data_IF_917706573851
#
_entry.id   IF_917706573851
#
_cell.length_a   1.000
_cell.length_b   1.000
_cell.length_c   1.000
_cell.angle_alpha   90.00
_cell.angle_beta   90.00
_cell.angle_gamma   90.00
#
_symmetry.space_group_name_H-M   'P 1'
#
loop_
_entity.id
_entity.type
_entity.pdbx_description
1 polymer ?
#
# COMPACT_ATOMS: atom_id res chain seq x y z
N UNK A 1 -7.89 33.19 -22.46
CA UNK A 1 -7.90 32.76 -20.77
C UNK A 1 -7.59 31.18 -20.69
N UNK A 2 -8.01 30.17 -21.41
CA UNK A 2 -7.40 29.05 -21.15
C UNK A 2 -6.10 28.61 -21.67
N UNK A 3 -5.57 29.09 -22.54
CA UNK A 3 -3.98 29.17 -22.76
C UNK A 3 -3.12 29.38 -21.51
N UNK A 4 -3.41 30.96 -20.85
CA UNK A 4 -3.12 31.56 -19.41
C UNK A 4 -3.13 30.55 -18.26
N UNK A 5 -4.18 30.00 -18.12
CA UNK A 5 -4.87 29.53 -16.97
C UNK A 5 -3.88 27.96 -17.20
N UNK A 6 -3.52 27.21 -18.23
CA UNK A 6 -3.07 26.25 -19.32
C UNK A 6 -1.16 26.45 -18.48
N UNK A 7 -0.78 27.57 -18.98
CA UNK A 7 0.76 27.92 -18.67
C UNK A 7 0.72 28.73 -17.05
N UNK A 8 -0.15 29.42 -16.76
CA UNK A 8 0.23 29.45 -15.03
C UNK A 8 -0.20 27.76 -14.13
N UNK A 9 -0.96 26.61 -14.56
CA UNK A 9 -0.70 25.65 -14.25
C UNK A 9 0.70 24.97 -14.10
N UNK A 10 1.08 25.09 -15.34
CA UNK A 10 2.68 24.78 -15.80
C UNK A 10 3.41 24.96 -14.94
N UNK A 11 3.39 26.41 -14.80
CA UNK A 11 4.48 27.52 -14.56
C UNK A 11 4.14 26.87 -12.52
N UNK A 12 3.04 26.49 -11.74
CA UNK A 12 2.73 26.49 -10.49
C UNK A 12 3.62 24.97 -10.10
N UNK A 13 3.34 23.71 -11.69
CA UNK A 13 3.44 22.53 -11.32
C UNK A 13 5.37 22.40 -11.45
N UNK A 14 5.93 23.40 -11.76
CA UNK A 14 7.49 23.45 -11.99
C UNK A 14 7.77 24.05 -10.49
N UNK A 15 7.37 25.01 -10.61
CA UNK A 15 8.04 25.45 -8.95
C UNK A 15 7.47 24.44 -7.75
N UNK A 16 6.67 23.74 -7.68
CA UNK A 16 6.54 22.46 -6.83
C UNK A 16 7.56 21.22 -7.06
N UNK A 17 7.54 21.12 -8.34
CA UNK A 17 8.19 20.17 -8.65
C UNK A 17 9.76 20.82 -8.07
N UNK A 18 9.80 21.90 -8.61
CA UNK A 18 11.31 22.55 -8.48
C UNK A 18 11.99 23.00 -6.39
N UNK A 19 10.89 22.66 -5.88
CA UNK A 19 10.67 22.61 -4.28
C UNK A 19 10.87 21.80 -4.01
N UNK A 20 10.27 20.54 -4.15
CA UNK A 20 10.37 19.02 -3.71
C UNK A 20 11.58 18.43 -4.36
N UNK A 21 12.39 18.61 -4.85
CA UNK A 21 13.86 18.52 -5.49
C UNK A 21 14.66 19.38 -4.29
N UNK A 22 14.43 20.51 -3.97
CA UNK A 22 15.22 21.08 -3.26
C UNK A 22 14.56 20.90 -1.48
N UNK A 23 14.09 20.55 -1.33
CA UNK A 23 13.29 19.97 -0.25
C UNK A 23 13.87 18.56 0.62
N UNK A 24 14.32 17.94 -0.80
CA UNK A 24 14.88 16.54 -0.22
C UNK A 24 16.28 16.43 -0.64
N UNK A 25 16.85 17.60 -1.17
CA UNK A 25 18.24 17.70 -1.08
C UNK A 25 18.98 18.22 -0.37
N UNK A 26 18.17 19.14 0.19
CA UNK A 26 18.59 19.71 1.82
C UNK A 26 18.19 19.34 2.74
N UNK A 27 19.40 18.55 3.80
CA UNK A 27 19.81 18.56 4.57
C UNK A 27 20.14 19.01 6.02
N UNK A 28 20.00 19.36 7.34
CA UNK A 28 20.32 19.94 8.14
C UNK A 28 20.50 19.20 9.55
N UNK A 29 20.90 20.01 10.33
CA UNK A 29 20.92 19.45 12.09
C UNK A 29 19.31 19.12 12.23
N UNK A 30 19.34 18.27 13.46
CA UNK A 30 18.05 18.29 14.04
C UNK A 30 17.88 18.88 15.28
N UNK A 31 16.74 19.28 15.90
CA UNK A 31 16.47 19.94 16.89
C UNK A 31 15.56 19.09 17.91
N UNK A 32 16.18 18.58 19.16
CA UNK A 32 15.45 17.69 19.96
C UNK A 32 14.26 19.10 20.64
N UNK A 33 13.35 19.13 20.48
CA UNK A 33 12.29 19.61 20.51
C UNK A 33 11.61 19.50 22.09
N UNK A 34 10.35 18.61 21.75
CA UNK A 34 10.11 17.64 22.96
C UNK A 34 10.43 16.40 22.95
N UNK A 35 10.59 15.41 22.45
CA UNK A 35 11.12 14.32 21.73
C UNK A 35 12.42 14.25 22.17
N UNK A 36 12.12 13.01 23.55
CA UNK A 36 13.19 12.69 23.90
C UNK A 36 14.51 11.53 23.04
N UNK A 37 13.69 10.75 21.97
CA UNK A 37 14.05 10.04 21.09
C UNK A 37 13.83 10.48 19.55
N UNK A 38 14.99 10.53 18.82
CA UNK A 38 14.75 10.47 17.40
C UNK A 38 15.48 8.93 16.69
N UNK A 39 14.86 8.54 15.62
CA UNK A 39 15.26 7.46 15.25
C UNK A 39 15.65 7.75 13.64
N UNK A 40 16.63 7.25 12.40
CA UNK A 40 16.98 7.51 11.46
C UNK A 40 17.36 6.47 10.65
N UNK A 41 17.30 5.99 9.53
CA UNK A 41 17.50 4.76 8.85
C UNK A 41 19.39 5.54 8.86
N UNK A 42 20.25 4.21 8.63
CA UNK A 42 21.39 4.37 8.82
C UNK A 42 22.11 3.36 7.49
N UNK A 43 21.83 2.19 6.87
CA UNK A 43 21.87 1.20 6.13
C UNK A 43 23.47 0.87 5.76
N UNK A 44 23.98 0.57 6.93
CA UNK A 44 24.98 0.38 7.20
C UNK A 44 25.77 -0.75 6.51
N UNK A 45 26.54 -0.93 5.51
CA UNK A 45 27.15 -2.13 5.23
C UNK A 45 27.79 -3.17 6.47
N UNK A 46 27.94 -4.23 5.99
CA UNK A 46 29.00 -4.62 7.19
C UNK A 46 30.19 -4.69 6.99
N UNK A 47 30.90 -4.65 8.67
CA UNK A 47 32.00 -3.63 8.35
C UNK A 47 32.11 -2.95 9.70
N UNK A 48 33.51 -2.86 10.76
CA UNK A 48 33.55 -1.88 11.36
C UNK A 48 33.82 -0.50 11.47
N UNK A 49 33.39 -0.11 12.28
CA UNK A 49 33.30 1.32 12.58
C UNK A 49 33.29 2.11 13.77
N UNK A 50 33.90 3.19 13.22
CA UNK A 50 34.32 4.58 14.55
C UNK A 50 33.77 5.42 14.32
N UNK A 51 32.73 5.70 15.58
CA UNK A 51 32.04 7.35 15.25
C UNK A 51 33.32 8.57 15.66
N UNK A 52 33.26 9.31 14.39
CA UNK A 52 34.55 10.70 14.42
C UNK A 52 34.40 11.29 15.45
N UNK A 53 32.90 12.17 15.51
CA UNK A 53 32.49 13.52 16.03
C UNK A 53 31.81 12.95 17.34
N UNK A 54 32.62 13.70 18.39
CA UNK A 54 31.47 13.21 19.58
C UNK A 54 30.03 14.82 19.48
N UNK A 55 29.00 13.83 19.31
CA UNK A 55 27.89 14.17 19.43
C UNK A 55 27.72 15.85 20.75
N UNK A 56 27.94 15.59 21.30
CA UNK A 56 27.46 16.01 22.98
C UNK A 56 27.91 15.08 24.51
N UNK A 57 28.30 15.58 25.28
CA UNK A 57 27.81 14.64 26.74
C UNK A 57 26.90 14.26 26.92
N UNK A 58 25.57 15.16 26.59
CA UNK A 58 24.43 14.62 26.66
C UNK A 58 23.41 14.04 25.87
N UNK A 59 24.31 13.77 24.48
CA UNK A 59 23.56 13.02 23.35
C UNK A 59 24.39 11.41 23.60
N UNK A 60 23.04 10.56 23.55
CA UNK A 60 23.42 9.08 23.57
C UNK A 60 22.81 8.66 22.20
N UNK A 61 23.74 8.01 21.56
CA UNK A 61 23.39 7.22 20.02
C UNK A 61 23.70 5.69 20.30
N UNK A 62 22.84 5.34 20.12
CA UNK A 62 22.58 3.63 19.73
C UNK A 62 22.19 3.36 18.23
N UNK A 63 22.93 2.54 17.75
CA UNK A 63 22.87 1.45 16.28
C UNK A 63 21.89 0.23 16.99
N UNK A 64 21.08 0.00 16.09
CA UNK A 64 20.22 -1.04 15.93
C UNK A 64 20.65 -1.84 14.80
N UNK A 65 20.85 -3.25 14.66
CA UNK A 65 20.28 -3.76 13.38
C UNK A 65 19.17 -4.75 13.71
N UNK A 66 18.43 -4.72 11.84
CA UNK A 66 18.07 -6.30 12.02
C UNK A 66 18.02 -7.02 10.67
N UNK A 67 18.08 -8.39 11.05
CA UNK A 67 18.26 -9.16 9.92
C UNK A 67 16.67 -9.24 9.31
N UNK A 68 16.34 -10.21 7.88
CA UNK A 68 15.03 -10.21 7.46
C UNK A 68 13.76 -10.79 8.02
N UNK A 69 14.29 -11.45 8.70
CA UNK A 69 13.46 -12.11 10.18
C UNK A 69 13.11 -11.19 11.26
N UNK A 70 13.43 -10.38 12.02
CA UNK A 70 13.76 -9.71 12.94
C UNK A 70 13.07 -8.24 12.46
N UNK A 71 13.21 -7.89 11.55
CA UNK A 71 12.18 -6.94 10.72
C UNK A 71 11.16 -7.36 10.38
N UNK A 72 10.51 -8.33 10.02
CA UNK A 72 9.34 -8.72 10.16
C UNK A 72 8.62 -9.12 11.61
N UNK A 73 9.48 -9.29 12.43
CA UNK A 73 8.76 -9.41 13.93
C UNK A 73 9.04 -8.32 15.05
N UNK A 74 9.60 -7.46 14.21
CA UNK A 74 9.91 -5.75 14.32
C UNK A 74 11.00 -6.04 15.78
N UNK A 75 11.34 -6.78 15.71
CA UNK A 75 12.93 -6.72 16.67
C UNK A 75 14.25 -6.86 16.18
N UNK A 76 15.06 -5.95 17.42
CA UNK A 76 16.42 -5.04 16.63
C UNK A 76 17.81 -5.48 17.98
N UNK A 77 18.73 -6.05 17.11
CA UNK A 77 19.75 -6.35 17.83
C UNK A 77 20.12 -5.09 18.14
N UNK A 78 20.91 -4.71 19.52
CA UNK A 78 21.86 -3.45 19.75
C UNK A 78 23.03 -3.44 18.93
N UNK A 79 23.59 -3.04 18.16
CA UNK A 79 25.09 -3.27 17.89
C UNK A 79 26.12 -2.40 18.19
N UNK A 80 25.88 -0.79 18.57
CA UNK A 80 26.09 -0.05 19.62
C UNK A 80 25.61 0.62 20.16
N UNK A 81 26.02 1.06 21.71
CA UNK A 81 25.73 1.97 22.87
C UNK A 81 26.83 3.07 22.80
N UNK A 82 26.56 4.26 22.52
CA UNK A 82 27.32 5.15 23.17
C UNK A 82 28.28 5.41 24.83
N UNK A 83 27.07 4.98 25.61
CA UNK A 83 27.15 4.30 26.64
C UNK A 83 28.05 3.04 27.55
N UNK A 84 27.97 2.55 26.26
CA UNK A 84 28.94 1.30 26.67
C UNK A 84 30.74 1.48 27.28
N UNK A 85 31.10 2.49 26.74
CA UNK A 85 32.35 3.29 26.52
C UNK A 85 33.59 2.75 25.38
N UNK A 86 32.47 1.94 24.29
CA UNK A 86 33.50 1.31 23.46
C UNK A 86 33.40 2.24 21.96
N UNK A 87 34.59 2.79 21.94
CA UNK A 87 34.23 3.91 20.38
C UNK A 87 34.66 3.12 19.48
N UNK A 88 34.63 1.98 19.30
CA UNK A 88 34.53 1.07 17.90
C UNK A 88 33.29 0.12 17.70
N UNK A 89 32.30 -0.18 16.86
CA UNK A 89 31.53 -1.03 16.52
C UNK A 89 31.72 -2.15 15.02
N UNK A 90 30.95 -3.10 15.46
CA UNK A 90 31.02 -3.84 14.28
C UNK A 90 29.51 -4.58 13.47
N UNK A 91 29.47 -4.08 12.87
CA UNK A 91 27.64 -4.20 11.62
C UNK A 91 28.02 -6.02 11.00
N UNK A 92 27.60 -6.96 11.53
CA UNK A 92 27.52 -8.17 11.15
C UNK A 92 27.26 -8.18 9.59
N UNK A 93 27.52 -9.60 8.84
CA UNK A 93 26.70 -9.43 7.91
C UNK A 93 25.47 -10.15 8.15
N UNK A 94 24.42 -9.88 6.58
CA UNK A 94 23.33 -10.84 6.96
C UNK A 94 22.06 -9.50 7.78
N UNK A 95 22.61 -8.38 7.93
CA UNK A 95 21.49 -7.58 8.31
C UNK A 95 20.95 -6.86 6.60
N UNK A 96 19.33 -6.32 7.11
CA UNK A 96 19.07 -5.76 5.73
C UNK A 96 18.36 -4.47 5.97
N UNK A 97 18.42 -4.12 7.51
CA UNK A 97 18.33 -2.67 7.99
C UNK A 97 19.34 -2.47 9.37
N UNK A 98 19.85 -1.40 9.32
CA UNK A 98 20.36 -0.59 10.05
C UNK A 98 20.40 0.59 10.92
N UNK A 99 19.85 1.10 11.77
CA UNK A 99 19.14 2.17 12.08
C UNK A 99 19.45 3.00 13.68
N UNK A 100 20.03 4.83 13.33
CA UNK A 100 20.45 5.46 14.48
C UNK A 100 19.09 5.55 15.20
N UNK A 101 19.30 5.40 16.70
CA UNK A 101 18.41 6.18 17.62
C UNK A 101 19.56 6.86 18.52
N UNK A 102 19.11 8.48 18.40
CA UNK A 102 19.52 9.33 19.41
C UNK A 102 18.62 9.85 20.66
N UNK A 103 19.10 9.89 21.52
CA UNK A 103 18.44 10.39 22.41
C UNK A 103 19.38 11.51 22.88
N UNK A 104 18.38 12.63 23.33
CA UNK A 104 18.87 13.79 23.78
C UNK A 104 17.87 14.80 24.46
N UNK A 105 18.19 15.63 25.78
CA UNK A 105 17.38 16.74 26.33
C UNK A 105 16.88 17.39 25.17
N UNK A 106 15.78 18.33 25.46
CA UNK A 106 14.99 18.84 24.80
C UNK A 106 15.85 20.37 24.33
N UNK A 107 16.13 20.71 23.26
CA UNK A 107 16.64 22.02 22.97
C UNK A 107 17.89 21.43 22.10
N UNK A 108 18.84 20.17 22.35
CA UNK A 108 19.99 20.09 22.09
C UNK A 108 19.97 19.79 20.42
N UNK A 109 21.07 20.29 19.60
CA UNK A 109 20.86 20.63 18.28
C UNK A 109 22.40 18.64 17.48
N UNK A 110 22.00 18.24 17.11
CA UNK A 110 22.68 17.46 16.78
C UNK A 110 22.89 17.64 15.05
N UNK A 111 23.83 18.47 14.75
CA UNK A 111 24.40 18.49 13.40
C UNK A 111 23.95 17.39 12.32
N UNK A 112 24.75 16.43 12.99
CA UNK A 112 24.69 14.91 11.92
C UNK A 112 25.23 13.37 12.73
N UNK A 113 25.42 12.24 12.39
CA UNK A 113 26.05 11.08 12.97
C UNK A 113 27.50 11.41 11.61
N UNK A 114 28.77 10.96 12.50
CA UNK A 114 29.66 11.10 11.05
C UNK A 114 30.44 9.52 11.73
N UNK A 115 31.40 8.69 10.52
CA UNK A 115 31.76 8.02 10.70
C UNK A 115 33.25 7.98 10.43
N UNK A 116 34.54 6.84 10.44
CA UNK A 116 35.39 7.33 10.44
C UNK A 116 36.00 6.86 8.92
N UNK A 117 34.88 5.85 8.02
CA UNK A 117 35.36 5.90 6.68
C UNK A 117 34.80 7.18 5.91
N UNK A 118 34.12 8.10 6.76
CA UNK A 118 33.38 9.46 6.07
C UNK A 118 32.45 9.38 5.73
N UNK A 119 31.63 8.38 5.83
CA UNK A 119 30.14 8.29 5.77
C UNK A 119 29.14 8.96 6.87
N UNK A 120 28.22 10.20 6.33
CA UNK A 120 27.79 11.10 7.03
C UNK A 120 26.14 10.81 6.98
N UNK A 121 25.35 10.80 7.97
CA UNK A 121 24.26 10.99 8.16
C UNK A 121 23.72 12.11 9.01
N UNK A 122 22.90 12.65 7.80
CA UNK A 122 21.92 13.73 8.37
C UNK A 122 20.62 13.50 8.99
N UNK A 123 20.21 14.15 9.71
CA UNK A 123 19.06 14.06 10.34
C UNK A 123 17.84 14.38 10.51
N UNK A 124 17.59 15.40 9.66
CA UNK A 124 16.51 16.33 9.22
C UNK A 124 16.92 16.39 7.60
N UNK A 125 15.36 16.98 7.16
CA UNK A 125 15.22 17.28 5.83
C UNK A 125 14.27 18.85 6.34
N UNK A 126 15.12 20.12 6.70
CA UNK A 126 14.27 21.67 6.95
C UNK A 126 13.13 22.16 6.51
N UNK A 127 13.02 21.92 4.84
CA UNK A 127 12.65 22.28 4.29
C UNK A 127 11.11 21.29 3.92
N UNK A 128 10.85 20.13 4.92
CA UNK A 128 9.96 19.06 4.55
C UNK A 128 8.93 19.88 5.66
N UNK A 129 7.43 19.03 5.95
CA UNK A 129 6.77 19.35 7.13
C UNK A 129 7.46 17.96 7.87
N UNK A 130 7.40 18.23 8.91
CA UNK A 130 7.73 17.08 9.60
C UNK A 130 7.52 15.42 9.70
N UNK A 131 6.49 15.22 9.60
CA UNK A 131 5.74 14.08 9.07
C UNK A 131 6.36 13.31 7.61
N UNK A 132 6.64 14.39 6.76
CA UNK A 132 7.08 13.85 5.47
C UNK A 132 8.91 13.96 5.78
N UNK A 133 9.38 14.42 6.28
CA UNK A 133 10.88 14.26 7.01
C UNK A 133 10.96 13.04 7.53
N UNK A 134 10.33 12.95 9.14
CA UNK A 134 10.57 11.57 9.26
C UNK A 134 10.24 10.52 9.13
N UNK A 135 9.32 9.97 7.48
CA UNK A 135 8.92 8.76 6.98
C UNK A 135 10.12 8.83 6.20
N UNK A 136 10.75 9.84 5.23
CA UNK A 136 12.09 9.91 4.35
C UNK A 136 13.22 9.06 5.15
N UNK A 137 13.43 9.76 6.69
CA UNK A 137 14.31 9.36 7.64
C UNK A 137 14.19 8.09 8.34
N UNK A 138 13.00 7.45 8.55
CA UNK A 138 12.77 6.12 9.00
C UNK A 138 12.69 5.41 8.22
N UNK A 139 13.13 5.29 6.64
CA UNK A 139 13.12 4.31 5.53
C UNK A 139 11.48 3.28 5.40
N UNK A 140 12.05 2.58 5.09
CA UNK A 140 10.44 1.64 4.78
C UNK A 140 10.44 0.93 6.27
N UNK A 141 8.94 0.99 6.59
CA UNK A 141 8.63 0.66 7.81
C UNK A 141 8.49 -0.77 7.69
N UNK A 142 8.27 -1.50 8.91
CA UNK A 142 7.40 -2.76 8.97
C UNK A 142 6.56 -3.21 8.04
N UNK A 143 5.50 -2.47 8.04
CA UNK A 143 4.04 -2.77 7.66
C UNK A 143 4.41 -2.80 5.87
N UNK A 144 5.37 -2.06 5.23
CA UNK A 144 5.27 -2.30 3.81
C UNK A 144 6.05 -3.59 3.32
N UNK A 145 7.28 -3.87 4.61
CA UNK A 145 7.70 -5.22 4.25
C UNK A 145 6.79 -6.86 4.47
N UNK A 146 5.88 -6.33 5.68
CA UNK A 146 4.89 -7.44 5.54
C UNK A 146 3.98 -7.48 3.90
N UNK A 147 3.93 -6.27 3.72
CA UNK A 147 3.15 -6.33 2.61
C UNK A 147 3.89 -6.73 1.07
N UNK A 148 5.09 -7.01 1.26
CA UNK A 148 5.99 -7.08 0.22
C UNK A 148 5.98 -8.90 0.45
N UNK A 149 5.98 -9.29 1.63
CA UNK A 149 6.07 -11.15 1.70
C UNK A 149 4.82 -11.40 1.19
N UNK A 150 3.47 -10.78 1.88
CA UNK A 150 2.24 -11.34 1.39
C UNK A 150 1.81 -11.03 0.10
N UNK A 151 2.67 -10.56 -1.09
CA UNK A 151 2.59 -10.29 -2.11
C UNK A 151 3.45 -11.72 -3.34
N UNK A 152 4.53 -11.66 -2.28
CA UNK A 152 5.17 -13.18 -2.62
C UNK A 152 4.84 -14.01 -2.26
N UNK A 153 3.98 -14.53 -1.28
CA UNK A 153 2.82 -15.91 -1.25
C UNK A 153 1.46 -16.14 -1.82
N UNK A 154 1.58 -14.69 -2.50
CA UNK A 154 0.34 -14.58 -3.20
C UNK A 154 0.38 -15.25 -4.55
N UNK A 155 1.76 -14.84 -4.87
CA UNK A 155 2.27 -14.64 -6.01
C UNK A 155 2.52 -16.87 -6.22
N UNK A 156 3.43 -17.23 -5.35
CA UNK A 156 3.52 -18.56 -5.12
C UNK A 156 2.10 -19.22 -5.21
N UNK A 157 1.40 -18.62 -3.87
CA UNK A 157 -0.33 -19.29 -4.60
C UNK A 157 -0.56 -19.63 -6.13
N UNK A 158 -0.93 -18.64 -6.76
CA UNK A 158 -1.08 -17.67 -8.18
C UNK A 158 -0.24 -18.94 -8.89
N UNK A 159 1.19 -19.01 -8.98
CA UNK A 159 1.92 -20.05 -9.29
C UNK A 159 1.53 -21.46 -9.86
N UNK A 160 0.51 -22.17 -8.77
CA UNK A 160 0.18 -23.19 -8.88
C UNK A 160 -0.44 -23.47 -9.37
N UNK A 161 -1.67 -22.70 -9.76
CA UNK A 161 -3.02 -22.86 -10.66
C UNK A 161 -3.34 -21.40 -11.52
N UNK A 162 -2.25 -21.29 -12.21
CA UNK A 162 -2.09 -20.27 -13.07
C UNK A 162 -3.51 -19.68 -14.31
N UNK A 163 -3.70 -20.51 -14.72
CA UNK A 163 -4.94 -20.19 -15.53
C UNK A 163 -6.65 -19.93 -14.85
N UNK A 164 -6.68 -20.82 -13.61
CA UNK A 164 -8.01 -21.14 -13.14
C UNK A 164 -8.43 -20.34 -11.63
N UNK A 165 -6.70 -20.35 -10.95
CA UNK A 165 -6.79 -19.95 -10.03
C UNK A 165 -7.10 -21.45 -9.15
N UNK A 166 -7.70 -20.94 -7.28
CA UNK A 166 -7.79 -22.37 -6.96
C UNK A 166 -9.36 -22.04 -5.84
N UNK A 167 -10.04 -20.94 -6.90
CA UNK A 167 -11.03 -20.65 -6.08
C UNK A 167 -11.54 -19.54 -5.15
N UNK A 168 -12.49 -18.90 -5.45
CA UNK A 168 -12.85 -17.24 -4.45
C UNK A 168 -12.55 -17.86 -3.10
N UNK A 169 -11.37 -17.07 -2.45
CA UNK A 169 -11.04 -17.13 -0.72
C UNK A 169 -10.11 -17.63 -0.69
N UNK A 170 -9.80 -18.60 -1.69
CA UNK A 170 -8.45 -19.87 -1.78
C UNK A 170 -7.28 -19.28 -0.83
N UNK A 171 -7.05 -17.52 -1.29
CA UNK A 171 -5.86 -17.55 -0.24
C UNK A 171 -5.61 -17.33 1.03
N UNK A 172 -7.18 -17.48 1.68
CA UNK A 172 -6.69 -17.28 3.18
C UNK A 172 -6.69 -18.58 3.76
N UNK A 173 -6.86 -19.56 2.87
CA UNK A 173 -6.90 -21.17 2.97
C UNK A 173 -5.05 -21.99 3.26
N UNK A 174 -4.57 -21.28 1.51
CA UNK A 174 -3.10 -21.82 0.81
C UNK A 174 -2.39 -20.54 1.82
N UNK A 175 -2.47 -19.68 1.90
CA UNK A 175 -1.26 -18.75 2.84
C UNK A 175 -0.58 -19.54 3.89
N UNK A 176 -1.16 -20.31 4.50
CA UNK A 176 -0.47 -21.23 5.98
C UNK A 176 0.53 -22.04 4.75
N UNK A 177 0.38 -22.78 4.07
CA UNK A 177 1.09 -24.12 3.34
C UNK A 177 2.22 -23.21 2.74
N UNK A 178 1.95 -21.78 2.22
CA UNK A 178 3.40 -21.64 1.34
C UNK A 178 3.91 -20.20 2.17
N UNK A 179 3.78 -19.51 3.26
CA UNK A 179 3.84 -18.47 4.21
C UNK A 179 5.53 -19.26 4.32
N UNK A 180 6.56 -18.06 4.16
CA UNK A 180 7.78 -18.12 4.92
C UNK A 180 7.96 -18.12 6.47
N UNK A 181 7.14 -17.36 6.73
CA UNK A 181 6.89 -17.36 8.30
C UNK A 181 6.01 -17.43 9.01
N UNK A 182 5.13 -17.45 10.17
CA UNK A 182 4.26 -17.40 10.98
C UNK A 182 3.53 -15.70 10.86
N UNK A 183 2.42 -15.42 10.47
CA UNK A 183 1.74 -14.95 10.20
C UNK A 183 0.39 -14.80 9.92
N UNK A 184 -0.50 -14.56 10.60
CA UNK A 184 -2.11 -14.07 10.44
C UNK A 184 -2.12 -13.49 9.83
N UNK A 185 -2.29 -13.52 8.08
CA UNK A 185 -3.48 -12.35 7.50
C UNK A 185 -4.16 -13.41 6.37
N UNK A 186 -5.69 -13.09 6.04
CA UNK A 186 -6.75 -13.33 5.61
C UNK A 186 -6.57 -13.05 3.94
N UNK A 187 -5.83 -12.16 3.69
CA UNK A 187 -6.02 -11.34 2.41
C UNK A 187 -4.47 -10.79 1.95
N UNK A 188 -4.45 -10.84 0.48
CA UNK A 188 -2.74 -10.52 0.03
C UNK A 188 -2.05 -8.86 0.35
N UNK A 189 -3.81 -7.77 0.81
CA UNK A 189 -3.18 -6.93 0.84
C UNK A 189 -2.63 -6.16 -0.60
N UNK A 190 -3.02 -6.89 -1.36
CA UNK A 190 -2.62 -6.46 -3.02
C UNK A 190 -4.13 -7.00 -3.74
N UNK A 191 -5.62 -6.47 -4.04
CA UNK A 191 -6.44 -7.36 -4.36
C UNK A 191 -6.01 -7.83 -5.83
N UNK A 192 -5.32 -7.23 -7.14
CA UNK A 192 -5.07 -7.88 -7.67
C UNK A 192 -4.25 -9.33 -7.45
N UNK A 193 -3.00 -9.30 -7.12
CA UNK A 193 -2.82 -10.66 -6.81
C UNK A 193 -3.74 -11.67 -6.05
N UNK A 194 -4.61 -11.30 -4.95
CA UNK A 194 -5.45 -11.66 -4.98
C UNK A 194 -6.34 -12.79 -5.64
N UNK A 195 -6.71 -11.56 -6.87
CA UNK A 195 -7.85 -12.05 -7.52
C UNK A 195 -7.30 -13.17 -8.46
N UNK A 196 -5.49 -12.54 -8.47
CA UNK A 196 -5.31 -13.67 -9.75
C UNK A 196 -5.08 -15.39 -8.80
N UNK A 197 -4.43 -15.41 -7.23
CA UNK A 197 -4.62 -16.50 -6.74
C UNK A 197 -5.81 -17.18 -6.99
N UNK A 198 -7.20 -16.28 -7.00
CA UNK A 198 -8.67 -16.82 -6.43
C UNK A 198 -9.13 -17.49 -7.17
N UNK A 199 -8.73 -16.85 -8.92
CA UNK A 199 -9.57 -16.70 -9.95
C UNK A 199 -8.21 -16.90 -11.66
N UNK A 200 -7.56 -16.70 -11.03
CA UNK A 200 -6.17 -17.29 -12.27
C UNK A 200 -6.30 -15.95 -13.12
N UNK A 201 -5.54 -16.48 -14.50
CA UNK A 201 -5.82 -15.21 -15.48
C UNK A 201 -7.19 -15.03 -16.06
N UNK A 202 -7.87 -16.09 -16.33
CA UNK A 202 -8.73 -16.09 -16.84
C UNK A 202 -9.80 -14.71 -16.20
N UNK A 203 -10.07 -15.53 -15.05
CA UNK A 203 -10.80 -14.60 -14.17
C UNK A 203 -10.46 -13.24 -13.89
N UNK A 204 -9.17 -12.90 -13.74
CA UNK A 204 -8.53 -11.36 -13.76
C UNK A 204 -8.66 -10.83 -15.41
N UNK A 205 -8.34 -11.78 -16.44
CA UNK A 205 -8.81 -10.67 -17.34
C UNK A 205 -10.38 -10.38 -17.43
N UNK A 206 -10.93 -11.29 -17.19
CA UNK A 206 -12.59 -10.40 -16.68
C UNK A 206 -12.95 -9.64 -15.47
N UNK A 207 -12.34 -9.64 -14.67
CA UNK A 207 -12.41 -8.43 -13.62
C UNK A 207 -11.64 -7.29 -14.32
N UNK A 208 -10.40 -7.15 -14.73
CA UNK A 208 -9.81 -5.95 -15.81
C UNK A 208 -10.52 -5.59 -16.88
N UNK A 209 -11.01 -6.55 -17.31
CA UNK A 209 -12.41 -6.28 -18.49
C UNK A 209 -13.22 -5.37 -18.26
N UNK A 210 -13.71 -5.53 -16.63
CA UNK A 210 -14.96 -5.22 -16.18
C UNK A 210 -14.59 -3.70 -15.40
N UNK A 211 -13.25 -3.61 -14.96
CA UNK A 211 -13.05 -1.93 -14.19
C UNK A 211 -12.58 -1.35 -15.40
N UNK A 212 -11.89 -2.12 -16.75
CA UNK A 212 -11.38 -0.94 -18.02
C UNK A 212 -12.27 -0.12 -18.75
N UNK A 213 -13.68 -1.35 -18.98
CA UNK A 213 -15.25 -0.88 -19.25
C UNK A 213 -15.77 0.12 -18.55
N UNK A 214 -15.86 0.07 -17.40
CA UNK A 214 -16.37 0.52 -16.62
C UNK A 214 -15.47 2.47 -16.57
N UNK A 215 -14.36 2.12 -16.31
CA UNK A 215 -13.91 3.41 -16.90
C UNK A 215 -14.14 4.03 -17.79
N UNK A 216 -13.86 3.48 -19.19
CA UNK A 216 -14.03 4.01 -20.34
C UNK A 216 -15.63 4.51 -20.36
N UNK A 217 -16.48 3.81 -20.09
CA UNK A 217 -17.95 4.42 -19.94
C UNK A 217 -18.17 5.41 -19.40
N UNK A 218 -17.50 5.82 -18.01
CA UNK A 218 -17.38 6.59 -17.19
C UNK A 218 -16.55 8.06 -17.92
N UNK A 219 -15.67 8.04 -18.62
CA UNK A 219 -14.90 8.83 -19.35
C UNK A 219 -16.08 9.25 -20.49
N UNK A 220 -16.81 8.44 -21.03
CA UNK A 220 -17.56 8.96 -22.32
C UNK A 220 -18.48 9.34 -21.33
N UNK A 221 -19.24 9.38 -20.61
CA UNK A 221 -19.92 10.34 -20.13
C UNK A 221 -19.52 11.60 -19.50
N UNK A 222 -18.55 11.96 -18.46
CA UNK A 222 -17.84 13.13 -18.33
C UNK A 222 -17.52 14.11 -19.84
N UNK A 223 -16.79 12.79 -20.93
CA UNK A 223 -16.93 13.57 -21.82
C UNK A 223 -17.77 14.15 -23.07
N UNK A 224 -18.92 13.37 -23.26
CA UNK A 224 -20.21 13.77 -23.98
C UNK A 224 -21.06 14.67 -23.06
N UNK A 225 -21.57 14.57 -21.77
CA UNK A 225 -22.18 15.44 -20.74
C UNK A 225 -21.29 16.71 -20.13
N UNK A 226 -20.16 17.02 -20.00
CA UNK A 226 -19.42 17.92 -19.28
C UNK A 226 -19.89 17.79 -17.84
N UNK A 227 -20.19 16.28 -17.67
CA UNK A 227 -21.04 16.05 -15.82
C UNK A 227 -20.16 16.20 -14.94
N UNK A 228 -19.61 17.00 -13.88
CA UNK A 228 -18.54 17.01 -12.74
C UNK A 228 -18.58 16.40 -12.22
N UNK A 229 -20.25 15.63 -11.56
CA UNK A 229 -20.20 14.63 -10.77
C UNK A 229 -19.75 12.94 -11.30
N UNK A 230 -19.87 13.34 -12.81
CA UNK A 230 -19.60 11.86 -13.40
C UNK A 230 -17.90 11.97 -13.60
N UNK A 231 -17.25 13.13 -13.27
CA UNK A 231 -16.16 13.38 -13.45
C UNK A 231 -15.52 12.98 -12.03
N UNK A 232 -15.99 13.19 -10.82
CA UNK A 232 -15.59 12.88 -9.50
C UNK A 232 -15.68 11.52 -8.97
N UNK A 233 -17.03 11.13 -9.34
CA UNK A 233 -17.38 9.70 -9.67
C UNK A 233 -16.31 8.55 -10.32
N UNK A 234 -15.63 9.04 -10.97
CA UNK A 234 -14.53 8.43 -11.78
C UNK A 234 -13.42 8.78 -11.35
N UNK A 235 -12.83 9.49 -10.63
CA UNK A 235 -11.78 9.89 -9.69
C UNK A 235 -11.84 9.00 -8.68
N UNK A 236 -12.86 8.89 -7.53
CA UNK A 236 -12.83 8.42 -6.84
C UNK A 236 -12.75 6.68 -6.98
N UNK A 237 -13.42 6.17 -8.13
CA UNK A 237 -13.23 4.91 -8.78
C UNK A 237 -12.39 4.09 -9.18
N UNK A 238 -11.61 5.03 -9.81
CA UNK A 238 -9.64 5.11 -10.19
C UNK A 238 -8.91 4.88 -9.01
N UNK A 239 -9.20 5.83 -7.74
CA UNK A 239 -8.62 5.81 -6.61
C UNK A 239 -8.76 4.95 -5.87
N UNK A 240 -9.78 4.38 -5.79
CA UNK A 240 -10.31 3.09 -5.23
C UNK A 240 -9.71 1.61 -5.49
N UNK A 241 -9.94 1.71 -6.80
CA UNK A 241 -8.48 0.99 -7.59
C UNK A 241 -6.86 0.91 -7.71
N UNK A 242 -6.77 2.24 -7.41
CA UNK A 242 -5.33 2.15 -7.03
C UNK A 242 -4.86 2.03 -6.11
N UNK A 243 -5.93 2.35 -4.79
CA UNK A 243 -5.75 2.18 -3.21
C UNK A 243 -5.52 0.41 -2.99
N UNK A 244 -6.58 -0.46 -3.53
CA UNK A 244 -7.20 -1.71 -3.94
C UNK A 244 -5.39 -2.64 -3.86
N UNK A 245 -4.74 -2.08 -4.50
CA UNK A 245 -3.22 -2.66 -5.19
C UNK A 245 -2.11 -2.71 -3.78
N UNK A 246 -2.50 -1.60 -2.83
CA UNK A 246 -1.77 -1.97 -1.53
C UNK A 246 -2.83 -2.52 -0.21
N UNK A 247 -4.06 -2.13 -0.57
CA UNK A 247 -5.01 -2.32 0.59
C UNK A 247 -6.23 -3.51 0.49
N UNK A 248 -7.12 -4.28 1.53
CA UNK A 248 -7.23 -4.75 1.47
C UNK A 248 -9.17 -4.52 0.73
N UNK A 249 -9.27 -3.04 0.77
CA UNK A 249 -10.30 -2.75 0.54
C UNK A 249 -11.60 -3.28 0.14
N UNK A 250 -11.51 -3.96 -1.58
CA UNK A 250 -12.53 -4.80 -2.11
C UNK A 250 -12.81 -6.31 -1.30
N UNK A 251 -11.66 -6.58 -0.74
CA UNK A 251 -12.29 -7.71 0.40
C UNK A 251 -13.18 -7.60 1.75
N UNK A 252 -13.31 -6.22 2.01
CA UNK A 252 -14.50 -6.01 2.94
C UNK A 252 -15.35 -5.80 1.77
N UNK A 253 -16.74 -6.79 2.41
CA UNK A 253 -17.94 -7.03 1.75
C UNK A 253 -19.02 -5.38 1.92
N UNK A 254 -18.92 -4.83 2.53
CA UNK A 254 -19.74 -3.39 2.84
C UNK A 254 -18.70 -2.36 1.73
N UNK A 255 -17.20 -2.35 2.01
CA UNK A 255 -16.68 -1.60 0.66
C UNK A 255 -17.10 -1.87 -0.84
N UNK A 256 -16.61 -2.87 -1.06
CA UNK A 256 -17.53 -3.57 -2.02
C UNK A 256 -18.40 -3.65 -2.75
N UNK A 257 -19.77 -3.35 -1.92
CA UNK A 257 -20.92 -2.65 -2.26
C UNK A 257 -20.73 -1.41 -2.92
N UNK A 258 -20.52 -0.79 -1.79
CA UNK A 258 -20.15 1.13 -1.67
C UNK A 258 -19.62 1.12 -3.08
N UNK A 259 -18.30 0.54 -3.39
CA UNK A 259 -17.53 0.93 -4.71
C UNK A 259 -18.70 0.49 -5.81
N UNK A 260 -19.35 -0.70 -5.75
CA UNK A 260 -20.14 -0.78 -7.08
C UNK A 260 -21.41 0.00 -7.11
N UNK A 261 -22.23 0.53 -5.96
CA UNK A 261 -23.22 1.65 -6.26
C UNK A 261 -22.19 2.78 -6.78
N UNK A 262 -21.41 3.19 -6.34
CA UNK A 262 -20.47 4.57 -7.17
C UNK A 262 -20.10 4.35 -8.36
N UNK A 263 -20.06 3.26 -8.76
CA UNK A 263 -19.84 2.87 -10.23
C UNK A 263 -20.97 2.82 -11.17
N UNK A 264 -22.32 2.01 -10.68
CA UNK A 264 -23.58 2.58 -11.01
C UNK A 264 -23.91 3.61 -11.58
N UNK A 265 -23.76 4.64 -10.74
CA UNK A 265 -24.12 5.81 -10.90
C UNK A 265 -23.97 6.55 -12.32
N UNK A 266 -22.55 6.65 -12.97
CA UNK A 266 -22.10 7.28 -13.98
C UNK A 266 -22.54 6.53 -15.12
N UNK A 267 -22.69 4.84 -15.01
CA UNK A 267 -23.15 4.11 -16.36
C UNK A 267 -24.61 3.95 -16.27
N UNK A 268 -24.92 4.77 -14.91
CA UNK A 268 -26.80 5.17 -15.25
C UNK A 268 -26.68 6.46 -15.98
N UNK A 269 -26.07 7.18 -15.23
CA UNK A 269 -26.15 9.08 -16.20
C UNK A 269 -25.63 8.52 -17.67
N UNK A 270 -24.43 7.64 -18.42
CA UNK A 270 -24.66 8.27 -19.87
C UNK A 270 -25.65 7.26 -20.44
N UNK A 271 -26.54 5.75 -19.94
CA UNK A 271 -27.22 5.41 -20.45
C UNK A 271 -28.89 6.21 -20.22
N UNK A 272 -29.08 6.76 -19.57
CA UNK A 272 -30.15 7.88 -19.50
C UNK A 272 -30.79 8.47 -20.75
N UNK A 273 -29.72 9.18 -21.80
CA UNK A 273 -30.09 9.85 -23.00
C UNK A 273 -30.61 9.03 -23.98
N UNK A 274 -29.71 7.28 -23.94
CA UNK A 274 -30.05 6.39 -24.78
C UNK A 274 -31.40 5.41 -24.88
N UNK A 275 -31.84 5.88 -23.51
CA UNK A 275 -32.82 5.07 -22.87
C UNK A 275 -33.99 5.89 -23.33
N UNK A 276 -34.04 7.30 -23.50
CA UNK A 276 -35.19 8.07 -23.75
C UNK A 276 -36.15 7.56 -24.96
N UNK A 277 -35.43 7.10 -26.10
CA UNK A 277 -35.90 6.67 -26.94
C UNK A 277 -37.12 5.55 -27.23
N UNK A 278 -36.67 4.43 -26.84
CA UNK A 278 -38.01 3.28 -26.82
C UNK A 278 -38.01 2.92 -25.18
N UNK A 279 -39.11 3.32 -24.50
CA UNK A 279 -38.92 3.24 -23.13
C UNK A 279 -39.61 1.96 -23.01
N UNK A 280 -40.37 1.66 -23.35
CA UNK A 280 -40.80 -0.12 -23.37
C UNK A 280 -39.99 -0.97 -23.48
N UNK A 281 -39.33 -1.22 -24.63
CA UNK A 281 -38.52 -2.04 -24.89
C UNK A 281 -37.47 -2.13 -24.08
N UNK A 282 -36.75 -0.93 -23.51
CA UNK A 282 -35.61 -1.03 -22.78
C UNK A 282 -36.21 -1.35 -21.22
N UNK A 283 -37.17 -0.93 -21.04
CA UNK A 283 -38.16 -1.58 -19.48
C UNK A 283 -38.42 -3.26 -19.56
N UNK A 284 -38.53 -3.75 -20.97
CA UNK A 284 -38.80 -4.74 -20.95
C UNK A 284 -37.05 -6.15 -20.50
N UNK A 285 -36.26 -5.19 -21.55
CA UNK A 285 -35.02 -5.91 -21.23
C UNK A 285 -34.54 -5.48 -20.11
N UNK A 286 -34.46 -4.54 -19.38
CA UNK A 286 -33.63 -4.27 -17.93
C UNK A 286 -34.40 -4.97 -16.88
N UNK A 287 -35.88 -5.13 -17.35
CA UNK A 287 -36.75 -6.65 -16.16
C UNK A 287 -36.10 -7.79 -16.73
N UNK A 288 -35.99 -7.90 -18.11
CA UNK A 288 -35.52 -9.47 -18.03
C UNK A 288 -34.01 -9.86 -17.68
N UNK A 289 -32.98 -9.04 -17.63
CA UNK A 289 -31.76 -8.84 -17.12
C UNK A 289 -31.68 -9.01 -15.15
N UNK A 290 -32.59 -8.14 -15.08
CA UNK A 290 -32.71 -8.01 -13.75
C UNK A 290 -33.59 -9.67 -13.04
N UNK A 291 -34.40 -10.06 -13.71
CA UNK A 291 -34.87 -11.15 -12.67
C UNK A 291 -33.86 -11.97 -13.47
N UNK A 292 -33.21 -12.29 -14.43
CA UNK A 292 -31.96 -13.56 -14.95
C UNK A 292 -31.15 -13.03 -13.35
N UNK A 293 -30.84 -12.33 -13.49
CA UNK A 293 -29.54 -11.49 -12.25
C UNK A 293 -29.87 -12.46 -11.48
N UNK A 294 -31.56 -11.68 -10.54
CA UNK A 294 -31.93 -12.55 -9.79
C UNK A 294 -31.66 -14.33 -9.46
N UNK A 295 -32.81 -14.79 -10.73
CA UNK A 295 -32.35 -15.92 -10.65
C UNK A 295 -31.02 -16.96 -10.72
N UNK A 296 -29.92 -16.39 -11.30
CA UNK A 296 -28.39 -16.16 -11.43
C UNK A 296 -28.18 -16.36 -9.67
N UNK A 297 -28.45 -15.42 -8.87
CA UNK A 297 -27.87 -15.05 -7.80
C UNK A 297 -28.56 -16.26 -6.91
N UNK A 298 -29.86 -16.20 -7.13
CA UNK A 298 -30.41 -17.34 -5.91
C UNK A 298 -30.20 -18.66 -6.42
N UNK A 299 -29.78 -19.12 -7.57
CA UNK A 299 -28.82 -20.24 -7.89
C UNK A 299 -27.64 -20.45 -7.19
N UNK A 300 -26.66 -19.91 -7.26
CA UNK A 300 -25.34 -19.27 -6.69
C UNK A 300 -25.81 -19.56 -5.49
N UNK A 301 -26.63 -18.52 -4.18
CA UNK A 301 -26.98 -18.97 -2.82
C UNK A 301 -27.01 -20.60 -2.76
N UNK A 302 -27.97 -21.50 -3.81
CA UNK A 302 -28.74 -22.44 -3.42
C UNK A 302 -27.48 -23.23 -3.52
N UNK A 303 -26.54 -23.33 -4.87
CA UNK A 303 -25.57 -24.38 -4.78
C UNK A 303 -24.57 -23.98 -3.72
N UNK A 304 -23.99 -23.04 -3.55
CA UNK A 304 -23.53 -22.61 -2.64
C UNK A 304 -23.28 -23.11 -0.96
N UNK A 305 -24.23 -22.49 -0.71
CA UNK A 305 -25.48 -22.60 0.81
C UNK A 305 -25.37 -24.49 0.93
N UNK A 306 -25.57 -24.88 0.15
CA UNK A 306 -26.51 -26.11 0.30
C UNK A 306 -24.54 -26.98 -0.01
N UNK A 307 -23.53 -26.29 -0.38
CA UNK A 307 -21.92 -26.71 -0.34
C UNK A 307 -21.69 -27.01 1.17
N UNK A 308 -21.71 -25.29 1.28
CA UNK A 308 -21.25 -24.98 3.01
C UNK A 308 -22.20 -25.88 3.69
N UNK A 309 -23.18 -25.87 4.06
CA UNK A 309 -24.12 -26.92 4.99
C UNK A 309 -23.53 -28.28 4.74
N UNK A 310 -23.21 -29.06 3.46
CA UNK A 310 -22.58 -30.48 3.38
C UNK A 310 -21.63 -30.41 4.05
N UNK A 311 -20.50 -29.11 3.75
CA UNK A 311 -19.00 -28.91 4.31
C UNK A 311 -19.10 -29.20 6.04
N UNK A 312 -19.84 -28.13 6.14
CA UNK A 312 -20.36 -27.91 8.03
C UNK A 312 -20.34 -29.52 8.85
N UNK A 313 -21.45 -29.94 8.10
CA UNK A 313 -22.04 -31.24 8.59
C UNK A 313 -21.00 -32.85 8.53
N UNK A 314 -20.28 -32.59 7.66
CA UNK A 314 -19.04 -33.47 7.76
C UNK A 314 -18.15 -33.16 8.63
N UNK A 315 -17.51 -31.59 8.38
CA UNK A 315 -16.75 -31.63 9.48
C UNK A 315 -17.58 -31.52 11.37
N UNK A 316 -18.67 -31.67 11.03
CA UNK A 316 -19.47 -32.23 12.91
C UNK A 316 -19.62 -33.71 13.11
N UNK A 317 -19.05 -34.69 11.97
CA UNK A 317 -19.33 -36.16 12.12
C UNK A 317 -17.56 -36.68 12.06
N UNK A 318 -16.97 -35.72 11.85
CA UNK A 318 -15.51 -36.41 12.27
C UNK A 318 -14.90 -35.72 13.90
#
# INVERSE_FOLDING_TARGET
HKKAALAAMGAVAVIFAAYGVAAMTVKGPYTFDSAERVVRQADLPAGTYTLTAPLGEDVRVVLLGQTAYEKLMDQYETLYDSTSGETEFTVPEGLVMTRWQLYAPAGTVVERVELSDGQRFQLDYPLLPAFIADRLLLGMGNSFTLRMEFDKDAWKIFSTAPLLGHGLGSTENLTRSVQSFQYESKYAHNHLLQTLSDTGLVGTAFALCFVLGSVWLCLQTVRKEKDSLAAALLAAWVMMNLHSLMEINFSVRGFKCFAYVLLALPVLLYAKPQLAGDTAKVRKQAKTVGILVVVLYALYLAVFGGLLERARMTDRKA
#
